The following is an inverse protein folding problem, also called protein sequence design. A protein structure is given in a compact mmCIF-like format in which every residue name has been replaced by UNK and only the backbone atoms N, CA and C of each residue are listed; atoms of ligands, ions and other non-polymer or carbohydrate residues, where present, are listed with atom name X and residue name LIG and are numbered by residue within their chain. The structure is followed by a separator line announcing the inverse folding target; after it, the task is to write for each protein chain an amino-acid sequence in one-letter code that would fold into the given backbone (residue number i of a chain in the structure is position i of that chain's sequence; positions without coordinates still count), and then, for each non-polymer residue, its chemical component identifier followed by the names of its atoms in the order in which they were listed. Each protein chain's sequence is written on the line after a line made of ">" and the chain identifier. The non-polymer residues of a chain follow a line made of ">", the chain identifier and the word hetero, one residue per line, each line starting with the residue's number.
data_IF_491005777148
#
_entry.id   IF_491005777148
#
_cell.length_a   1.000
_cell.length_b   1.000
_cell.length_c   1.000
_cell.angle_alpha   90.00
_cell.angle_beta   90.00
_cell.angle_gamma   90.00
#
_symmetry.space_group_name_H-M   'P 1'
#
loop_
_entity.id
_entity.type
_entity.pdbx_description
1 polymer ?
2 polymer ?
3 non-polymer ?
4 water ?
#
# COMPACT_ATOMS: atom_id res chain seq x y z
N UNK A 5 19.22 -2.55 -0.58
CA UNK A 5 20.34 -2.00 0.17
C UNK A 5 20.14 -2.17 1.68
N UNK A 6 18.94 -1.84 2.15
CA UNK A 6 18.53 -2.04 3.53
C UNK A 6 17.42 -3.08 3.55
N UNK A 7 17.62 -4.15 4.31
CA UNK A 7 16.68 -5.28 4.36
C UNK A 7 16.13 -5.41 5.77
N UNK A 8 14.82 -5.26 5.90
CA UNK A 8 14.11 -5.42 7.16
C UNK A 8 12.84 -6.22 6.91
N UNK A 9 12.31 -6.88 7.93
CA UNK A 9 11.15 -7.75 7.70
C UNK A 9 9.89 -6.97 7.41
N UNK A 10 8.97 -7.60 6.67
CA UNK A 10 7.76 -6.92 6.24
C UNK A 10 6.78 -6.73 7.40
N UNK A 11 6.61 -7.75 8.24
CA UNK A 11 5.62 -7.69 9.31
C UNK A 11 6.16 -8.41 10.54
N UNK A 12 5.82 -7.87 11.71
CA UNK A 12 6.19 -8.44 13.00
C UNK A 12 4.96 -8.43 13.90
N UNK A 13 4.92 -9.39 14.81
CA UNK A 13 3.79 -9.56 15.71
C UNK A 13 4.29 -9.80 17.13
N UNK A 14 3.60 -9.20 18.10
CA UNK A 14 3.98 -9.35 19.49
C UNK A 14 2.81 -9.01 20.39
N UNK A 15 2.78 -9.66 21.57
CA UNK A 15 1.70 -9.45 22.51
C UNK A 15 2.04 -8.32 23.48
N UNK A 16 1.03 -7.70 24.09
CA UNK A 16 1.29 -6.58 25.00
C UNK A 16 2.15 -7.01 26.19
N UNK A 17 3.03 -6.11 26.61
CA UNK A 17 3.88 -6.33 27.76
C UNK A 17 5.19 -7.02 27.45
N UNK A 18 5.24 -7.85 26.40
CA UNK A 18 6.47 -8.53 26.05
C UNK A 18 7.37 -7.59 25.26
N UNK A 19 8.52 -8.12 24.84
CA UNK A 19 9.52 -7.35 24.09
C UNK A 19 9.81 -8.05 22.77
N UNK A 20 10.28 -7.28 21.80
CA UNK A 20 10.68 -7.83 20.51
C UNK A 20 11.61 -6.84 19.82
N UNK A 21 12.31 -7.32 18.81
CA UNK A 21 13.36 -6.56 18.14
C UNK A 21 13.17 -6.65 16.62
N UNK A 22 13.24 -5.51 15.96
CA UNK A 22 13.17 -5.44 14.50
C UNK A 22 14.57 -5.23 13.96
N UNK A 23 14.98 -6.09 13.02
CA UNK A 23 16.33 -6.07 12.47
C UNK A 23 16.34 -5.44 11.10
N UNK A 24 17.36 -4.61 10.85
CA UNK A 24 17.60 -3.99 9.56
C UNK A 24 19.07 -4.18 9.23
N UNK A 25 19.34 -4.82 8.09
CA UNK A 25 20.70 -5.18 7.71
C UNK A 25 21.03 -4.60 6.34
N UNK A 26 22.24 -4.04 6.23
CA UNK A 26 22.72 -3.48 4.99
C UNK A 26 24.17 -3.06 5.10
N UNK A 27 24.89 -3.06 3.96
CA UNK A 27 26.30 -2.70 4.00
C UNK A 27 26.52 -1.31 4.59
N UNK A 28 25.54 -0.43 4.46
CA UNK A 28 25.65 0.92 5.00
C UNK A 28 25.56 0.97 6.52
N UNK A 29 25.16 -0.12 7.17
CA UNK A 29 25.00 -0.10 8.62
C UNK A 29 26.36 -0.08 9.31
N UNK A 30 27.31 -0.88 8.81
CA UNK A 30 28.63 -0.88 9.41
C UNK A 30 29.45 0.35 9.08
N UNK A 31 29.25 0.90 7.88
CA UNK A 31 30.02 2.05 7.42
C UNK A 31 29.88 3.22 8.39
N UNK A 32 28.68 3.78 8.49
CA UNK A 32 28.42 4.96 9.31
C UNK A 32 27.61 4.58 10.54
N UNK A 33 27.60 5.51 11.50
CA UNK A 33 26.75 5.41 12.69
C UNK A 33 25.56 6.35 12.57
N UNK A 34 24.89 6.30 11.43
CA UNK A 34 23.74 7.16 11.14
C UNK A 34 22.43 6.41 11.08
N UNK A 35 22.44 5.09 11.30
CA UNK A 35 21.21 4.30 11.13
C UNK A 35 20.16 4.80 12.11
N UNK A 36 18.94 5.01 11.61
CA UNK A 36 17.86 5.57 12.39
C UNK A 36 16.59 4.75 12.18
N UNK A 37 15.59 5.03 13.01
CA UNK A 37 14.31 4.32 12.97
C UNK A 37 13.17 5.34 13.01
N UNK A 38 12.19 5.17 12.12
CA UNK A 38 11.07 6.10 11.98
C UNK A 38 9.75 5.36 12.15
N UNK A 39 8.90 5.89 13.02
CA UNK A 39 7.59 5.32 13.30
C UNK A 39 6.52 6.03 12.49
N UNK A 40 5.61 5.25 11.90
CA UNK A 40 4.55 5.81 11.05
C UNK A 40 3.23 5.13 11.38
N UNK A 41 2.28 5.92 11.89
CA UNK A 41 0.91 5.45 12.06
C UNK A 41 0.17 5.52 10.73
N UNK A 42 -0.91 4.75 10.58
CA UNK A 42 -1.63 4.75 9.30
C UNK A 42 -2.21 6.11 8.99
N UNK A 43 -1.93 6.60 7.79
CA UNK A 43 -2.46 7.88 7.34
C UNK A 43 -1.67 9.08 7.78
N UNK A 44 -0.63 8.91 8.59
CA UNK A 44 0.17 10.01 9.11
C UNK A 44 1.60 9.88 8.62
N UNK A 45 2.39 10.93 8.92
CA UNK A 45 3.76 10.98 8.43
C UNK A 45 4.71 10.22 9.35
N UNK A 46 5.83 9.73 8.83
CA UNK A 46 6.83 9.11 9.72
C UNK A 46 7.34 10.11 10.74
N UNK A 47 7.80 9.59 11.88
CA UNK A 47 8.42 10.40 12.91
C UNK A 47 9.64 9.68 13.44
N UNK A 48 10.70 10.44 13.71
CA UNK A 48 11.93 9.85 14.23
C UNK A 48 11.72 9.44 15.68
N UNK A 49 12.10 8.19 15.99
CA UNK A 49 12.11 7.72 17.36
C UNK A 49 13.48 7.24 17.80
N UNK A 50 14.39 6.93 16.87
CA UNK A 50 15.78 6.60 17.18
C UNK A 50 16.64 7.12 16.04
N UNK A 51 17.72 7.82 16.37
CA UNK A 51 18.65 8.32 15.36
C UNK A 51 20.06 8.16 15.87
N UNK A 52 21.01 8.18 14.92
CA UNK A 52 22.42 7.93 15.20
C UNK A 52 22.58 6.66 16.06
N UNK A 53 22.01 5.57 15.54
CA UNK A 53 22.15 4.24 16.09
C UNK A 53 21.28 4.06 17.33
N UNK A 54 21.56 4.85 18.38
CA UNK A 54 20.94 4.60 19.68
C UNK A 54 20.37 5.85 20.37
N UNK A 55 20.59 7.05 19.83
CA UNK A 55 20.06 8.24 20.48
C UNK A 55 18.55 8.29 20.35
N UNK A 56 17.89 8.72 21.42
CA UNK A 56 16.43 8.76 21.49
C UNK A 56 15.97 10.20 21.62
N UNK A 57 15.09 10.70 20.75
CA UNK A 57 14.62 12.09 20.89
C UNK A 57 13.87 12.29 22.19
N UNK A 58 14.00 13.49 22.75
CA UNK A 58 13.23 13.83 23.93
C UNK A 58 11.75 13.81 23.60
N UNK A 59 10.94 13.27 24.51
CA UNK A 59 9.53 13.05 24.27
C UNK A 59 9.20 11.67 23.77
N UNK A 60 10.19 10.88 23.37
CA UNK A 60 9.99 9.51 22.93
C UNK A 60 10.07 8.60 24.13
N UNK A 61 9.13 7.67 24.25
CA UNK A 61 9.10 6.74 25.38
C UNK A 61 10.44 6.03 25.49
N UNK A 62 10.92 5.87 26.72
CA UNK A 62 12.21 5.24 26.96
C UNK A 62 12.20 3.75 26.62
N UNK A 63 11.03 3.18 26.31
CA UNK A 63 10.97 1.76 25.99
C UNK A 63 11.63 1.45 24.65
N UNK A 64 11.77 2.43 23.77
CA UNK A 64 12.47 2.23 22.51
C UNK A 64 13.97 2.38 22.71
N UNK A 65 14.72 1.52 22.04
CA UNK A 65 16.18 1.58 22.10
C UNK A 65 16.75 0.92 20.85
N UNK A 66 17.88 1.47 20.40
CA UNK A 66 18.51 0.98 19.19
C UNK A 66 19.93 0.50 19.39
N UNK A 67 20.43 -0.30 18.45
CA UNK A 67 21.79 -0.83 18.53
C UNK A 67 22.12 -1.42 17.16
N UNK A 68 23.42 -1.60 16.92
CA UNK A 68 23.90 -2.22 15.70
C UNK A 68 25.05 -3.16 16.02
N UNK A 69 25.23 -4.14 15.14
CA UNK A 69 26.30 -5.13 15.31
C UNK A 69 26.68 -5.61 13.92
N UNK A 70 27.87 -5.22 13.46
CA UNK A 70 28.24 -5.53 12.09
C UNK A 70 27.39 -4.73 11.13
N UNK A 71 26.76 -5.42 10.17
CA UNK A 71 25.91 -4.81 9.17
C UNK A 71 24.43 -4.96 9.49
N UNK A 72 24.08 -5.10 10.77
CA UNK A 72 22.70 -5.33 11.19
C UNK A 72 22.35 -4.38 12.32
N UNK A 73 21.39 -3.50 12.07
CA UNK A 73 20.85 -2.63 13.09
C UNK A 73 19.59 -3.25 13.69
N UNK A 74 19.24 -2.83 14.90
CA UNK A 74 18.13 -3.43 15.63
C UNK A 74 17.41 -2.38 16.45
N UNK A 75 16.08 -2.37 16.33
CA UNK A 75 15.21 -1.56 17.18
C UNK A 75 14.49 -2.48 18.15
N UNK A 76 14.61 -2.17 19.44
CA UNK A 76 14.05 -3.01 20.50
C UNK A 76 12.93 -2.23 21.20
N UNK A 77 11.76 -2.84 21.27
CA UNK A 77 10.62 -2.28 21.98
C UNK A 77 10.35 -3.19 23.17
N UNK A 78 10.69 -2.73 24.37
CA UNK A 78 10.38 -3.45 25.58
C UNK A 78 9.05 -2.96 26.16
N UNK A 79 8.36 -3.85 26.86
CA UNK A 79 7.06 -3.52 27.40
C UNK A 79 6.11 -3.06 26.32
N UNK A 80 5.86 -3.93 25.35
CA UNK A 80 5.06 -3.56 24.18
C UNK A 80 3.68 -3.07 24.61
N UNK A 81 3.28 -1.92 24.07
CA UNK A 81 1.98 -1.32 24.34
C UNK A 81 1.24 -1.14 23.03
N UNK A 82 -0.09 -1.00 23.13
CA UNK A 82 -0.94 -1.04 21.94
C UNK A 82 -0.59 0.09 20.99
N UNK A 83 -0.28 1.27 21.51
CA UNK A 83 0.02 2.39 20.63
C UNK A 83 1.34 2.21 19.87
N UNK A 84 2.08 1.15 20.14
CA UNK A 84 3.27 0.84 19.36
C UNK A 84 2.94 0.23 18.00
N UNK A 85 1.68 -0.15 17.77
CA UNK A 85 1.29 -0.69 16.47
C UNK A 85 1.47 0.38 15.39
N UNK A 86 2.35 0.11 14.44
CA UNK A 86 2.70 1.08 13.41
C UNK A 86 3.67 0.46 12.41
N UNK A 87 4.10 1.26 11.45
CA UNK A 87 5.15 0.86 10.50
C UNK A 87 6.45 1.50 10.96
N UNK A 88 7.50 0.70 11.05
CA UNK A 88 8.81 1.15 11.50
C UNK A 88 9.80 1.01 10.36
N UNK A 89 10.37 2.14 9.92
CA UNK A 89 11.31 2.17 8.82
C UNK A 89 12.72 2.42 9.36
N UNK A 90 13.69 1.74 8.78
CA UNK A 90 15.09 2.01 9.09
C UNK A 90 15.69 2.93 8.04
N UNK A 91 16.63 3.76 8.48
CA UNK A 91 17.20 4.84 7.70
C UNK A 91 18.71 4.77 7.79
N UNK A 92 19.39 4.98 6.66
CA UNK A 92 20.85 4.97 6.64
C UNK A 92 21.30 5.87 5.49
N UNK A 93 22.59 5.78 5.15
CA UNK A 93 23.17 6.59 4.09
C UNK A 93 24.17 5.76 3.29
N UNK A 94 23.98 5.75 1.97
CA UNK A 94 24.94 5.14 1.03
C UNK A 94 24.92 6.03 -0.22
N UNK A 95 25.78 7.04 -0.23
CA UNK A 95 25.83 8.08 -1.26
C UNK A 95 24.47 8.77 -1.44
N UNK A 96 23.56 8.59 -0.48
CA UNK A 96 22.26 9.25 -0.46
C UNK A 96 21.42 8.67 0.68
N UNK A 97 20.42 9.43 1.14
CA UNK A 97 19.49 8.88 2.12
C UNK A 97 18.79 7.68 1.52
N UNK A 98 18.74 6.58 2.28
CA UNK A 98 18.13 5.34 1.82
C UNK A 98 17.31 4.74 2.96
N UNK A 99 16.25 4.04 2.59
CA UNK A 99 15.30 3.49 3.55
C UNK A 99 15.09 2.00 3.28
N UNK A 100 14.68 1.30 4.33
CA UNK A 100 14.23 -0.07 4.19
C UNK A 100 12.77 -0.14 3.77
N UNK A 101 12.30 -1.37 3.59
CA UNK A 101 10.94 -1.57 3.10
C UNK A 101 9.86 -1.24 4.11
N UNK A 102 10.19 -1.24 5.40
CA UNK A 102 9.21 -0.99 6.44
C UNK A 102 8.70 -2.28 7.06
N UNK A 103 8.48 -2.25 8.38
CA UNK A 103 8.01 -3.41 9.12
C UNK A 103 6.66 -3.06 9.76
N UNK A 104 5.62 -3.77 9.37
CA UNK A 104 4.30 -3.63 10.01
C UNK A 104 4.33 -4.38 11.33
N UNK A 105 4.38 -3.64 12.44
CA UNK A 105 4.30 -4.25 13.76
C UNK A 105 2.86 -4.21 14.25
N UNK A 106 2.34 -5.37 14.63
CA UNK A 106 0.99 -5.49 15.16
C UNK A 106 1.08 -5.92 16.62
N UNK A 107 0.39 -5.18 17.48
CA UNK A 107 0.26 -5.54 18.89
C UNK A 107 -0.99 -6.41 19.02
N UNK A 108 -0.79 -7.70 19.22
CA UNK A 108 -1.90 -8.66 19.21
C UNK A 108 -2.96 -8.26 20.23
N UNK A 109 -4.17 -7.99 19.75
CA UNK A 109 -5.31 -7.69 20.60
C UNK A 109 -6.39 -8.75 20.51
N UNK A 110 -6.21 -9.77 19.68
CA UNK A 110 -7.12 -10.91 19.62
C UNK A 110 -6.32 -12.10 19.11
N UNK A 111 -6.92 -13.29 19.13
CA UNK A 111 -6.18 -14.47 18.64
C UNK A 111 -5.83 -14.34 17.16
N UNK A 112 -4.62 -14.75 16.82
CA UNK A 112 -4.26 -14.88 15.42
C UNK A 112 -5.30 -15.71 14.69
N UNK A 113 -5.81 -15.18 13.59
CA UNK A 113 -6.87 -15.83 12.81
C UNK A 113 -6.42 -15.98 11.37
N UNK A 114 -6.47 -17.20 10.86
CA UNK A 114 -6.06 -17.46 9.50
C UNK A 114 -7.12 -16.95 8.52
N UNK A 115 -6.71 -16.66 7.28
CA UNK A 115 -7.66 -16.08 6.31
C UNK A 115 -8.59 -17.11 5.70
N UNK A 116 -9.77 -16.64 5.33
CA UNK A 116 -10.64 -17.35 4.39
C UNK A 116 -10.32 -16.84 3.00
N UNK A 117 -10.12 -17.75 2.06
CA UNK A 117 -9.74 -17.41 0.70
C UNK A 117 -10.81 -17.93 -0.25
N UNK A 118 -11.26 -17.07 -1.17
CA UNK A 118 -12.20 -17.44 -2.20
C UNK A 118 -11.61 -17.05 -3.55
N UNK A 119 -11.51 -18.02 -4.46
CA UNK A 119 -10.86 -17.84 -5.74
C UNK A 119 -11.86 -18.05 -6.87
N UNK A 120 -12.04 -17.02 -7.71
CA UNK A 120 -12.92 -17.09 -8.86
C UNK A 120 -12.09 -17.18 -10.14
N UNK A 121 -12.51 -18.01 -11.11
CA UNK A 121 -11.82 -18.03 -12.40
C UNK A 121 -12.30 -16.89 -13.27
N UNK A 122 -11.65 -16.66 -14.42
CA UNK A 122 -12.18 -15.67 -15.36
C UNK A 122 -13.59 -16.01 -15.79
N UNK A 123 -14.41 -14.99 -15.97
CA UNK A 123 -15.73 -15.18 -16.54
C UNK A 123 -15.60 -15.58 -18.00
N UNK A 124 -16.47 -16.50 -18.44
CA UNK A 124 -16.49 -16.85 -19.86
C UNK A 124 -16.81 -15.63 -20.71
N UNK A 125 -17.57 -14.68 -20.17
CA UNK A 125 -17.80 -13.42 -20.88
C UNK A 125 -16.50 -12.67 -21.07
N UNK A 126 -15.70 -12.53 -20.01
CA UNK A 126 -14.42 -11.84 -20.13
C UNK A 126 -13.49 -12.60 -21.06
N UNK A 127 -13.50 -13.93 -21.01
CA UNK A 127 -12.62 -14.72 -21.87
C UNK A 127 -12.96 -14.52 -23.35
N UNK A 128 -14.24 -14.62 -23.70
CA UNK A 128 -14.64 -14.37 -25.07
C UNK A 128 -14.38 -12.93 -25.49
N UNK A 129 -14.15 -12.03 -24.55
CA UNK A 129 -13.76 -10.65 -24.85
C UNK A 129 -12.24 -10.47 -24.90
N UNK A 130 -11.48 -11.57 -24.91
CA UNK A 130 -10.03 -11.52 -25.08
C UNK A 130 -9.34 -10.92 -23.85
N UNK A 131 -9.87 -11.22 -22.67
CA UNK A 131 -9.26 -10.81 -21.41
C UNK A 131 -9.51 -11.90 -20.37
N UNK A 132 -8.77 -11.83 -19.26
CA UNK A 132 -8.91 -12.82 -18.21
C UNK A 132 -8.41 -12.22 -16.90
N UNK A 133 -9.20 -12.35 -15.85
CA UNK A 133 -8.86 -11.82 -14.53
C UNK A 133 -9.21 -12.87 -13.49
N UNK A 134 -8.20 -13.41 -12.81
CA UNK A 134 -8.41 -14.27 -11.66
C UNK A 134 -8.55 -13.40 -10.41
N UNK A 135 -9.51 -13.75 -9.56
CA UNK A 135 -9.90 -12.92 -8.43
C UNK A 135 -9.75 -13.73 -7.16
N UNK A 136 -8.83 -13.32 -6.29
CA UNK A 136 -8.56 -14.00 -5.02
C UNK A 136 -8.95 -13.06 -3.89
N UNK A 137 -10.04 -13.38 -3.20
CA UNK A 137 -10.57 -12.55 -2.12
C UNK A 137 -10.20 -13.16 -0.78
N UNK A 138 -9.58 -12.35 0.07
CA UNK A 138 -9.02 -12.79 1.35
C UNK A 138 -9.70 -12.00 2.45
N UNK A 139 -10.12 -12.68 3.51
CA UNK A 139 -10.89 -12.03 4.57
C UNK A 139 -10.66 -12.72 5.90
N UNK A 140 -11.01 -12.00 6.97
CA UNK A 140 -11.07 -12.56 8.32
C UNK A 140 -9.72 -13.09 8.79
N UNK A 141 -8.65 -12.34 8.52
CA UNK A 141 -7.31 -12.69 8.99
C UNK A 141 -6.80 -11.59 9.91
N UNK A 142 -6.23 -12.02 11.04
CA UNK A 142 -5.62 -11.11 12.00
C UNK A 142 -4.27 -11.69 12.40
N UNK A 143 -3.20 -10.88 12.42
CA UNK A 143 -3.15 -9.45 12.09
C UNK A 143 -3.32 -9.16 10.60
N UNK A 144 -3.43 -7.88 10.25
CA UNK A 144 -3.57 -7.48 8.86
C UNK A 144 -2.25 -7.46 8.12
N UNK A 145 -1.71 -8.64 7.85
CA UNK A 145 -0.43 -8.76 7.14
C UNK A 145 -0.39 -10.14 6.50
N UNK A 146 -0.45 -10.17 5.16
CA UNK A 146 -0.35 -11.41 4.40
C UNK A 146 0.56 -11.15 3.20
N UNK A 147 1.11 -12.25 2.68
CA UNK A 147 1.83 -12.24 1.41
C UNK A 147 1.09 -13.18 0.46
N UNK A 148 0.88 -12.73 -0.77
CA UNK A 148 0.13 -13.46 -1.76
C UNK A 148 1.08 -13.92 -2.86
N UNK A 149 1.00 -15.20 -3.22
CA UNK A 149 1.80 -15.77 -4.30
C UNK A 149 0.87 -16.48 -5.27
N UNK A 150 0.98 -16.13 -6.54
CA UNK A 150 0.22 -16.79 -7.60
C UNK A 150 1.11 -17.82 -8.29
N UNK A 151 0.52 -18.96 -8.63
CA UNK A 151 1.24 -20.07 -9.24
C UNK A 151 0.49 -20.53 -10.48
N UNK A 152 1.19 -20.58 -11.61
CA UNK A 152 0.70 -21.23 -12.82
C UNK A 152 1.16 -22.68 -12.78
N UNK A 153 0.21 -23.61 -12.72
CA UNK A 153 0.52 -24.99 -12.37
C UNK A 153 1.30 -24.97 -11.05
N UNK A 154 2.60 -25.20 -11.10
CA UNK A 154 3.46 -25.08 -9.94
C UNK A 154 4.45 -23.93 -10.05
N UNK A 155 4.59 -23.34 -11.23
CA UNK A 155 5.56 -22.27 -11.43
C UNK A 155 5.02 -20.95 -10.88
N UNK A 156 5.86 -20.19 -10.16
CA UNK A 156 5.39 -18.89 -9.64
C UNK A 156 5.04 -17.96 -10.78
N UNK A 157 4.27 -16.92 -10.44
CA UNK A 157 3.83 -15.92 -11.40
C UNK A 157 3.95 -14.56 -10.72
N UNK A 158 4.82 -13.71 -11.23
CA UNK A 158 4.97 -12.35 -10.72
C UNK A 158 4.34 -11.30 -11.63
N UNK A 159 4.31 -11.55 -12.94
CA UNK A 159 3.77 -10.58 -13.88
C UNK A 159 2.25 -10.55 -13.83
N UNK A 160 1.69 -9.35 -13.84
CA UNK A 160 0.25 -9.17 -13.91
C UNK A 160 -0.47 -9.27 -12.58
N UNK A 161 0.24 -9.21 -11.46
CA UNK A 161 -0.35 -9.36 -10.14
C UNK A 161 -0.60 -7.99 -9.54
N UNK A 162 -1.82 -7.77 -9.04
CA UNK A 162 -2.19 -6.54 -8.36
C UNK A 162 -2.86 -6.92 -7.04
N UNK A 163 -2.27 -6.46 -5.93
CA UNK A 163 -2.74 -6.82 -4.61
C UNK A 163 -2.94 -5.55 -3.78
N UNK A 164 -4.06 -5.52 -3.05
CA UNK A 164 -4.36 -4.38 -2.20
C UNK A 164 -3.66 -4.51 -0.86
N UNK A 165 -3.52 -3.37 -0.18
CA UNK A 165 -3.12 -3.40 1.21
C UNK A 165 -4.31 -3.84 2.06
N UNK A 166 -4.06 -4.48 3.21
CA UNK A 166 -5.19 -4.92 4.05
C UNK A 166 -6.01 -3.75 4.55
N UNK A 167 -7.31 -3.99 4.73
CA UNK A 167 -8.23 -2.99 5.25
C UNK A 167 -9.03 -3.61 6.38
N UNK A 168 -9.25 -2.81 7.43
CA UNK A 168 -9.85 -3.34 8.64
C UNK A 168 -11.35 -3.56 8.45
N UNK A 169 -11.80 -4.77 8.73
CA UNK A 169 -13.23 -5.10 8.71
C UNK A 169 -13.90 -4.57 9.97
N UNK A 170 -15.20 -4.83 10.10
CA UNK A 170 -15.93 -4.39 11.28
C UNK A 170 -15.64 -5.26 12.49
N UNK A 171 -15.34 -6.55 12.28
CA UNK A 171 -14.92 -7.43 13.36
C UNK A 171 -13.44 -7.25 13.73
N UNK A 172 -12.79 -6.23 13.19
CA UNK A 172 -11.40 -5.85 13.46
C UNK A 172 -10.39 -6.84 12.87
N UNK A 173 -10.84 -7.89 12.20
CA UNK A 173 -9.96 -8.62 11.30
C UNK A 173 -9.81 -7.81 10.02
N UNK A 174 -9.07 -8.35 9.06
CA UNK A 174 -8.70 -7.59 7.86
C UNK A 174 -9.06 -8.35 6.61
N UNK A 175 -9.27 -7.59 5.53
CA UNK A 175 -9.60 -8.12 4.21
C UNK A 175 -8.62 -7.56 3.20
N UNK A 176 -8.45 -8.30 2.10
CA UNK A 176 -7.58 -7.87 1.02
C UNK A 176 -7.97 -8.62 -0.24
N UNK A 177 -7.53 -8.11 -1.38
CA UNK A 177 -7.83 -8.68 -2.68
C UNK A 177 -6.56 -8.75 -3.51
N UNK A 178 -6.44 -9.81 -4.31
CA UNK A 178 -5.36 -9.95 -5.26
C UNK A 178 -5.95 -10.32 -6.61
N UNK A 179 -5.46 -9.67 -7.66
CA UNK A 179 -5.95 -9.86 -9.02
C UNK A 179 -4.79 -10.28 -9.91
N UNK A 180 -5.00 -11.35 -10.67
CA UNK A 180 -4.03 -11.81 -11.66
C UNK A 180 -4.65 -11.61 -13.05
N UNK A 181 -4.16 -10.60 -13.76
CA UNK A 181 -4.58 -10.38 -15.14
C UNK A 181 -3.81 -11.32 -16.06
N UNK A 182 -4.55 -11.98 -16.95
CA UNK A 182 -4.00 -13.08 -17.73
C UNK A 182 -4.47 -12.96 -19.17
N UNK A 183 -3.67 -13.51 -20.07
CA UNK A 183 -4.10 -13.67 -21.45
C UNK A 183 -4.96 -14.94 -21.57
N UNK A 184 -6.06 -14.89 -22.33
CA UNK A 184 -6.88 -16.11 -22.49
C UNK A 184 -6.07 -17.34 -22.85
N UNK A 185 -5.05 -17.20 -23.70
CA UNK A 185 -4.20 -18.34 -24.03
C UNK A 185 -3.47 -18.84 -22.79
N UNK A 186 -2.86 -17.93 -22.03
CA UNK A 186 -2.19 -18.31 -20.80
C UNK A 186 -3.14 -19.09 -19.88
N UNK A 187 -4.40 -18.66 -19.83
CA UNK A 187 -5.36 -19.30 -18.93
C UNK A 187 -5.69 -20.72 -19.40
N UNK A 188 -6.06 -20.86 -20.68
CA UNK A 188 -6.39 -22.19 -21.21
C UNK A 188 -5.17 -23.09 -21.32
N UNK A 189 -3.96 -22.51 -21.33
CA UNK A 189 -2.75 -23.28 -21.63
C UNK A 189 -2.23 -24.08 -20.44
N UNK A 190 -2.64 -23.75 -19.23
CA UNK A 190 -2.11 -24.41 -18.04
C UNK A 190 -3.17 -25.31 -17.41
N UNK A 191 -2.68 -26.29 -16.64
CA UNK A 191 -3.59 -27.21 -15.96
C UNK A 191 -4.41 -26.48 -14.90
N UNK A 192 -3.80 -25.52 -14.20
CA UNK A 192 -4.50 -24.81 -13.13
C UNK A 192 -3.72 -23.57 -12.75
N UNK A 193 -4.37 -22.70 -11.98
CA UNK A 193 -3.74 -21.55 -11.35
C UNK A 193 -4.14 -21.54 -9.88
N UNK A 194 -3.24 -21.07 -9.02
CA UNK A 194 -3.43 -21.11 -7.59
C UNK A 194 -3.17 -19.75 -6.96
N UNK A 195 -3.96 -19.42 -5.94
CA UNK A 195 -3.72 -18.26 -5.10
C UNK A 195 -3.27 -18.77 -3.74
N UNK A 196 -2.03 -18.46 -3.36
CA UNK A 196 -1.43 -18.91 -2.12
C UNK A 196 -1.27 -17.71 -1.20
N UNK A 197 -1.97 -17.76 -0.07
CA UNK A 197 -1.95 -16.68 0.92
C UNK A 197 -1.21 -17.18 2.14
N UNK A 198 -0.03 -16.59 2.41
CA UNK A 198 0.73 -16.89 3.61
C UNK A 198 0.37 -15.89 4.70
N UNK A 199 0.28 -16.37 5.93
CA UNK A 199 -0.16 -15.52 7.04
C UNK A 199 0.33 -16.13 8.34
N UNK A 200 1.25 -15.44 9.02
CA UNK A 200 1.73 -15.83 10.34
C UNK A 200 2.20 -17.28 10.33
N UNK A 201 3.03 -17.61 9.35
CA UNK A 201 3.60 -18.93 9.24
C UNK A 201 2.65 -20.00 8.71
N UNK A 202 1.38 -19.68 8.53
CA UNK A 202 0.42 -20.58 7.90
C UNK A 202 0.13 -20.11 6.48
N UNK A 203 -0.32 -21.05 5.65
CA UNK A 203 -0.64 -20.76 4.27
C UNK A 203 -1.99 -21.37 3.90
N UNK A 204 -2.75 -20.65 3.09
CA UNK A 204 -4.02 -21.12 2.55
C UNK A 204 -3.95 -20.99 1.04
N UNK A 205 -4.18 -22.08 0.33
CA UNK A 205 -4.07 -22.12 -1.13
C UNK A 205 -5.38 -22.59 -1.73
N UNK A 206 -5.88 -21.83 -2.70
CA UNK A 206 -7.05 -22.21 -3.49
C UNK A 206 -6.63 -22.32 -4.95
N UNK A 207 -7.20 -23.29 -5.66
CA UNK A 207 -6.80 -23.59 -7.03
C UNK A 207 -8.03 -23.68 -7.92
N UNK A 208 -7.89 -23.17 -9.14
CA UNK A 208 -8.94 -23.24 -10.15
C UNK A 208 -8.30 -23.70 -11.46
N UNK A 209 -9.04 -24.51 -12.21
CA UNK A 209 -8.57 -25.03 -13.49
C UNK A 209 -9.46 -24.52 -14.62
N UNK A 210 -8.91 -24.35 -15.82
CA UNK A 210 -9.74 -23.87 -16.95
C UNK A 210 -10.81 -24.85 -17.37
N UNK A 211 -10.73 -26.11 -16.95
CA UNK A 211 -11.72 -27.13 -17.31
C UNK A 211 -12.88 -27.19 -16.33
N UNK A 212 -13.26 -26.06 -15.74
CA UNK A 212 -14.32 -26.04 -14.74
C UNK A 212 -15.41 -25.04 -15.13
N UNK B 2 6.72 23.58 15.73
CA UNK B 2 7.47 23.32 14.50
C UNK B 2 6.58 22.52 13.55
N UNK B 3 6.22 23.13 12.41
CA UNK B 3 5.23 22.55 11.52
C UNK B 3 5.66 22.71 10.07
N UNK B 4 5.46 21.65 9.29
CA UNK B 4 5.57 21.70 7.83
C UNK B 4 4.19 21.40 7.26
N UNK B 5 3.71 22.25 6.34
CA UNK B 5 2.37 22.16 5.79
C UNK B 5 2.46 22.06 4.27
N UNK B 6 1.91 20.98 3.73
CA UNK B 6 1.94 20.72 2.29
C UNK B 6 0.59 21.02 1.65
N UNK B 7 0.61 21.15 0.33
CA UNK B 7 -0.58 21.42 -0.45
C UNK B 7 -1.41 20.15 -0.62
N UNK B 8 -2.57 20.29 -1.25
CA UNK B 8 -3.50 19.19 -1.40
C UNK B 8 -3.03 18.17 -2.42
N UNK B 9 -3.87 17.16 -2.60
CA UNK B 9 -3.55 16.07 -3.52
C UNK B 9 -3.65 16.54 -4.96
N UNK B 10 -2.99 15.79 -5.84
CA UNK B 10 -2.92 16.13 -7.26
C UNK B 10 -3.19 14.89 -8.10
N UNK B 11 -3.81 15.10 -9.26
CA UNK B 11 -4.02 14.06 -10.27
C UNK B 11 -3.48 14.60 -11.58
N UNK B 12 -2.54 13.86 -12.17
CA UNK B 12 -1.82 14.34 -13.35
C UNK B 12 -1.76 13.24 -14.41
N UNK B 13 -1.80 13.68 -15.68
CA UNK B 13 -1.62 12.76 -16.79
C UNK B 13 -0.13 12.49 -17.01
N UNK B 14 0.22 11.32 -17.54
CA UNK B 14 1.63 11.06 -17.85
C UNK B 14 2.20 12.13 -18.75
N UNK B 15 3.48 12.40 -18.56
CA UNK B 15 4.16 13.46 -19.28
C UNK B 15 3.99 14.85 -18.71
N UNK B 16 2.99 15.05 -17.86
CA UNK B 16 2.77 16.34 -17.23
C UNK B 16 3.76 16.54 -16.08
N UNK B 17 3.62 17.67 -15.39
CA UNK B 17 4.47 18.00 -14.25
C UNK B 17 3.59 18.47 -13.10
N UNK B 18 4.14 18.39 -11.89
CA UNK B 18 3.39 18.71 -10.67
C UNK B 18 4.25 19.58 -9.76
N UNK B 19 3.59 20.48 -9.04
CA UNK B 19 4.24 21.41 -8.12
C UNK B 19 3.59 21.24 -6.76
N UNK B 20 4.39 20.77 -5.78
CA UNK B 20 3.95 20.59 -4.40
C UNK B 20 4.69 21.61 -3.53
N UNK B 21 3.95 22.26 -2.65
CA UNK B 21 4.50 23.28 -1.76
C UNK B 21 4.64 22.73 -0.34
N UNK B 22 5.51 23.37 0.43
CA UNK B 22 5.82 22.96 1.81
C UNK B 22 6.04 24.24 2.61
N UNK B 23 5.06 24.62 3.42
CA UNK B 23 5.11 25.86 4.19
C UNK B 23 5.64 25.57 5.58
N UNK B 24 6.75 26.21 5.93
CA UNK B 24 7.41 26.03 7.22
C UNK B 24 7.00 27.11 8.20
N UNK B 25 7.07 26.79 9.49
CA UNK B 25 6.70 27.74 10.53
C UNK B 25 7.20 27.23 11.87
N UNK B 26 7.43 28.15 12.79
CA UNK B 26 7.84 27.81 14.14
C UNK B 26 9.32 27.58 14.35
N UNK B 27 10.14 27.87 13.35
CA UNK B 27 11.58 27.72 13.49
C UNK B 27 12.27 28.59 12.45
N UNK B 28 13.58 28.76 12.62
CA UNK B 28 14.38 29.56 11.70
C UNK B 28 14.45 28.86 10.35
N UNK B 29 13.67 29.36 9.39
CA UNK B 29 13.54 28.68 8.11
C UNK B 29 14.89 28.36 7.49
N UNK B 30 15.86 29.25 7.64
CA UNK B 30 17.13 29.16 6.91
C UNK B 30 18.19 28.35 7.65
N UNK B 31 17.87 27.74 8.78
CA UNK B 31 18.85 26.96 9.53
C UNK B 31 18.80 25.47 9.25
N UNK B 32 17.78 24.99 8.55
CA UNK B 32 17.59 23.56 8.34
C UNK B 32 17.30 23.26 6.88
N UNK B 33 17.84 22.14 6.40
CA UNK B 33 17.51 21.64 5.08
C UNK B 33 16.04 21.25 5.00
N UNK B 34 15.53 21.18 3.79
CA UNK B 34 14.20 20.65 3.52
C UNK B 34 14.37 19.48 2.55
N UNK B 35 14.19 18.27 3.04
CA UNK B 35 14.26 17.07 2.22
C UNK B 35 12.89 16.79 1.60
N UNK B 36 12.90 15.93 0.58
CA UNK B 36 11.68 15.43 -0.03
C UNK B 36 11.77 13.92 -0.14
N UNK B 37 10.80 13.24 0.46
CA UNK B 37 10.73 11.78 0.46
C UNK B 37 9.33 11.38 0.02
N UNK B 38 9.25 10.46 -0.94
CA UNK B 38 7.98 9.94 -1.41
C UNK B 38 7.78 8.52 -0.92
N UNK B 39 6.51 8.10 -0.89
CA UNK B 39 6.14 6.77 -0.39
C UNK B 39 5.09 6.21 -1.33
N UNK B 40 5.52 5.36 -2.27
CA UNK B 40 4.57 4.65 -3.10
C UNK B 40 3.85 3.61 -2.26
N UNK B 41 2.57 3.35 -2.52
CA UNK B 41 1.82 2.42 -1.67
C UNK B 41 2.45 1.03 -1.69
N UNK B 42 2.63 0.45 -0.52
CA UNK B 42 3.28 -0.84 -0.43
C UNK B 42 4.72 -0.84 -0.88
N UNK B 43 5.42 0.27 -0.67
CA UNK B 43 6.83 0.37 -1.01
C UNK B 43 7.55 1.14 0.07
N UNK B 44 8.88 1.01 0.09
CA UNK B 44 9.69 1.73 1.05
C UNK B 44 9.85 3.18 0.68
N UNK B 45 10.03 4.02 1.71
CA UNK B 45 10.29 5.44 1.49
C UNK B 45 11.49 5.61 0.57
N UNK B 46 11.42 6.62 -0.30
CA UNK B 46 12.50 6.93 -1.23
C UNK B 46 12.83 8.40 -1.14
N UNK B 47 14.09 8.72 -0.86
CA UNK B 47 14.57 10.09 -0.89
C UNK B 47 14.81 10.52 -2.33
N UNK B 48 14.48 11.78 -2.64
CA UNK B 48 14.64 12.29 -3.99
C UNK B 48 15.48 13.56 -4.05
N UNK B 49 15.59 14.32 -2.96
CA UNK B 49 16.39 15.53 -2.99
C UNK B 49 16.16 16.44 -1.80
N UNK B 50 17.17 17.26 -1.49
CA UNK B 50 17.04 18.29 -0.47
C UNK B 50 17.44 19.64 -1.05
N UNK B 51 17.05 20.70 -0.34
CA UNK B 51 17.41 22.07 -0.69
C UNK B 51 17.91 22.78 0.55
N UNK B 52 19.03 23.49 0.41
CA UNK B 52 19.53 24.38 1.45
C UNK B 52 18.69 25.65 1.41
N UNK B 53 17.82 25.84 2.41
CA UNK B 53 16.90 26.96 2.39
C UNK B 53 17.61 28.30 2.48
N UNK B 54 18.87 28.32 2.93
CA UNK B 54 19.61 29.58 2.97
C UNK B 54 20.18 29.94 1.61
N UNK B 55 20.92 29.01 0.99
CA UNK B 55 21.62 29.28 -0.24
C UNK B 55 20.83 28.90 -1.49
N UNK B 56 19.77 28.09 -1.34
CA UNK B 56 18.99 27.52 -2.41
C UNK B 56 19.73 26.39 -3.12
N UNK B 57 20.94 26.05 -2.69
CA UNK B 57 21.63 24.92 -3.29
C UNK B 57 20.84 23.64 -3.14
N UNK B 58 20.95 22.78 -4.15
CA UNK B 58 20.13 21.58 -4.24
C UNK B 58 21.00 20.35 -4.42
N UNK B 59 20.42 19.20 -4.11
CA UNK B 59 21.06 17.91 -4.29
C UNK B 59 19.95 16.90 -4.53
N UNK B 60 19.96 16.29 -5.71
CA UNK B 60 18.92 15.35 -6.11
C UNK B 60 19.48 13.94 -6.18
N UNK B 61 18.59 12.96 -6.18
CA UNK B 61 18.97 11.57 -6.38
C UNK B 61 19.26 11.32 -7.85
N UNK B 62 20.11 10.32 -8.11
CA UNK B 62 20.54 10.03 -9.48
C UNK B 62 19.36 9.94 -10.42
N UNK B 63 18.26 9.34 -9.97
CA UNK B 63 17.11 9.09 -10.82
C UNK B 63 16.25 10.33 -11.04
N UNK B 64 16.70 11.50 -10.57
CA UNK B 64 15.89 12.70 -10.64
C UNK B 64 16.62 13.93 -11.15
N UNK B 65 17.92 13.84 -11.42
CA UNK B 65 18.64 14.96 -12.01
C UNK B 65 18.14 15.18 -13.43
N UNK B 66 17.54 16.35 -13.67
CA UNK B 66 16.99 16.68 -14.97
C UNK B 66 15.50 16.92 -14.93
N UNK B 67 14.79 16.12 -14.15
CA UNK B 67 13.33 16.18 -14.09
C UNK B 67 12.81 16.75 -12.77
N UNK B 68 13.68 17.05 -11.82
CA UNK B 68 13.28 17.58 -10.52
C UNK B 68 13.90 18.96 -10.32
N UNK B 69 13.15 19.84 -9.66
CA UNK B 69 13.62 21.19 -9.38
C UNK B 69 13.06 21.64 -8.04
N UNK B 70 13.94 21.87 -7.07
CA UNK B 70 13.55 22.37 -5.75
C UNK B 70 13.91 23.85 -5.66
N UNK B 71 12.94 24.66 -5.24
CA UNK B 71 13.14 26.08 -5.02
C UNK B 71 12.63 26.46 -3.63
N UNK B 72 13.09 27.61 -3.16
CA UNK B 72 12.71 28.12 -1.85
C UNK B 72 12.37 29.60 -1.96
N UNK B 73 11.41 30.03 -1.15
CA UNK B 73 10.97 31.42 -1.08
C UNK B 73 11.26 31.91 0.33
N UNK B 74 12.28 32.77 0.47
CA UNK B 74 12.71 33.20 1.79
C UNK B 74 11.64 34.03 2.50
N UNK B 75 10.81 34.76 1.74
CA UNK B 75 9.86 35.66 2.39
C UNK B 75 8.61 34.93 2.87
N UNK B 76 8.13 33.96 2.11
CA UNK B 76 7.01 33.14 2.54
C UNK B 76 7.45 31.86 3.25
N UNK B 77 8.75 31.65 3.41
CA UNK B 77 9.30 30.46 4.06
C UNK B 77 8.62 29.21 3.52
N UNK B 78 8.72 29.04 2.19
CA UNK B 78 8.06 27.96 1.48
C UNK B 78 9.04 27.30 0.53
N UNK B 79 9.05 25.97 0.53
CA UNK B 79 9.83 25.19 -0.43
C UNK B 79 8.86 24.57 -1.43
N UNK B 80 9.26 24.55 -2.70
CA UNK B 80 8.44 24.02 -3.77
C UNK B 80 9.17 22.85 -4.43
N UNK B 81 8.40 21.79 -4.73
CA UNK B 81 8.92 20.63 -5.44
C UNK B 81 8.27 20.58 -6.82
N UNK B 82 9.09 20.65 -7.85
CA UNK B 82 8.63 20.57 -9.23
C UNK B 82 9.17 19.28 -9.85
N UNK B 83 8.28 18.36 -10.18
CA UNK B 83 8.64 17.10 -10.82
C UNK B 83 8.02 17.06 -12.20
N UNK B 84 8.85 16.87 -13.22
CA UNK B 84 8.44 16.90 -14.61
C UNK B 84 8.39 15.49 -15.18
N UNK B 85 7.80 15.37 -16.37
CA UNK B 85 7.75 14.12 -17.12
C UNK B 85 7.27 12.98 -16.24
N UNK B 86 6.06 13.14 -15.72
CA UNK B 86 5.51 12.21 -14.75
C UNK B 86 5.18 10.87 -15.40
N UNK B 87 5.72 9.79 -14.82
CA UNK B 87 5.35 8.44 -15.19
C UNK B 87 4.30 7.91 -14.20
N UNK B 88 3.74 6.75 -14.54
CA UNK B 88 2.73 6.16 -13.67
C UNK B 88 3.33 5.68 -12.36
N UNK B 89 4.60 5.27 -12.36
CA UNK B 89 5.27 4.83 -11.14
C UNK B 89 5.67 5.98 -10.24
N UNK B 90 5.39 7.23 -10.64
CA UNK B 90 5.59 8.38 -9.77
C UNK B 90 4.47 8.55 -8.76
N UNK B 91 3.39 7.77 -8.88
CA UNK B 91 2.30 7.85 -7.92
C UNK B 91 2.80 7.50 -6.53
N UNK B 92 2.64 8.44 -5.60
CA UNK B 92 3.14 8.25 -4.24
C UNK B 92 2.70 9.43 -3.38
N UNK B 93 2.77 9.24 -2.08
CA UNK B 93 2.59 10.32 -1.12
C UNK B 93 3.93 11.02 -0.96
N UNK B 94 3.95 12.32 -1.24
CA UNK B 94 5.18 13.10 -1.23
C UNK B 94 5.28 13.89 0.07
N UNK B 95 6.34 13.64 0.83
CA UNK B 95 6.59 14.31 2.10
C UNK B 95 7.74 15.30 1.96
N UNK B 96 7.64 16.41 2.69
CA UNK B 96 8.78 17.25 2.98
C UNK B 96 9.16 17.08 4.44
N UNK B 97 10.44 17.26 4.74
CA UNK B 97 10.96 16.98 6.07
C UNK B 97 12.14 17.89 6.37
N UNK B 98 12.20 18.39 7.61
CA UNK B 98 13.27 19.28 8.03
C UNK B 98 14.54 18.47 8.31
N UNK B 99 15.68 18.96 7.81
CA UNK B 99 16.93 18.24 7.94
C UNK B 99 17.61 18.59 9.25
N UNK B 100 18.01 17.56 10.00
CA UNK B 100 18.48 17.76 11.37
C UNK B 100 19.91 18.29 11.47
N UNK B 101 20.10 19.22 12.42
CA UNK B 101 21.34 19.96 12.69
C UNK B 101 21.37 21.18 11.78
N UNK B 102 22.00 21.10 10.61
CA UNK B 102 21.86 22.25 9.71
C UNK B 102 22.98 22.29 8.67
N UNK B 103 23.27 23.52 8.22
CA UNK B 103 24.25 23.79 7.17
C UNK B 103 25.65 23.99 7.73
N UNK B 104 25.94 23.45 8.92
CA UNK B 104 27.22 23.61 9.57
C UNK B 104 28.06 22.34 9.62
N UNK B 105 27.44 21.16 9.51
CA UNK B 105 28.14 19.89 9.57
C UNK B 105 28.13 19.21 8.19
N UNK B 106 29.13 18.36 7.90
CA UNK B 106 29.09 17.65 6.60
C UNK B 106 27.88 16.74 6.47
N UNK B 107 27.49 16.05 7.55
CA UNK B 107 26.26 15.28 7.62
C UNK B 107 25.21 16.04 8.43
N UNK B 108 25.17 17.36 8.28
CA UNK B 108 24.22 18.20 8.97
C UNK B 108 22.83 18.20 8.38
N UNK B 109 22.62 17.44 7.30
CA UNK B 109 21.29 17.15 6.78
C UNK B 109 20.85 15.72 7.05
N UNK B 110 21.78 14.81 7.37
CA UNK B 110 21.51 13.39 7.49
C UNK B 110 21.56 12.91 8.94
N UNK B 111 21.37 13.83 9.89
CA UNK B 111 21.36 13.44 11.30
C UNK B 111 20.00 12.87 11.68
N UNK B 112 18.94 13.66 11.49
CA UNK B 112 17.57 13.21 11.70
C UNK B 112 16.65 14.06 10.84
N UNK B 113 15.53 13.48 10.44
CA UNK B 113 14.50 14.18 9.65
C UNK B 113 13.28 14.37 10.55
N UNK B 114 13.09 15.60 11.02
CA UNK B 114 11.99 15.88 11.92
C UNK B 114 11.72 17.38 11.99
N UNK B 115 10.45 17.81 11.88
CA UNK B 115 9.24 17.01 11.62
C UNK B 115 9.02 16.76 10.14
N UNK B 116 7.94 16.03 9.82
CA UNK B 116 7.54 15.76 8.45
C UNK B 116 6.22 16.47 8.18
N UNK B 117 6.07 16.97 6.96
CA UNK B 117 4.76 17.43 6.52
C UNK B 117 3.76 16.30 6.49
N UNK B 118 2.47 16.67 6.41
CA UNK B 118 1.43 15.64 6.41
C UNK B 118 1.43 14.81 5.14
N UNK B 119 2.18 15.22 4.11
CA UNK B 119 2.22 14.47 2.87
C UNK B 119 1.17 14.94 1.88
N UNK B 120 1.51 14.84 0.59
CA UNK B 120 0.61 15.18 -0.49
C UNK B 120 0.56 14.01 -1.47
N UNK B 121 -0.65 13.50 -1.72
CA UNK B 121 -0.82 12.37 -2.62
C UNK B 121 -0.82 12.87 -4.06
N UNK B 122 0.08 12.33 -4.87
CA UNK B 122 0.14 12.61 -6.30
C UNK B 122 -0.18 11.30 -7.02
N UNK B 123 -1.19 11.34 -7.90
CA UNK B 123 -1.64 10.17 -8.64
C UNK B 123 -1.45 10.45 -10.12
N UNK B 124 -0.59 9.67 -10.77
CA UNK B 124 -0.35 9.77 -12.20
C UNK B 124 -1.19 8.69 -12.87
N UNK B 125 -2.22 9.12 -13.59
CA UNK B 125 -3.12 8.20 -14.28
C UNK B 125 -3.41 8.74 -15.67
N UNK B 126 -3.14 7.93 -16.70
CA UNK B 126 -3.45 8.31 -18.06
C UNK B 126 -4.96 8.39 -18.33
N UNK B 127 -5.78 7.96 -17.38
CA UNK B 127 -7.21 7.85 -17.59
C UNK B 127 -7.92 9.10 -17.10
N UNK B 128 -8.67 9.74 -17.99
CA UNK B 128 -9.73 10.63 -17.55
C UNK B 128 -10.86 9.79 -16.96
N UNK B 129 -11.92 10.44 -16.49
CA UNK B 129 -13.01 9.70 -15.87
C UNK B 129 -13.49 8.59 -16.80
N UNK B 130 -13.63 7.39 -16.24
CA UNK B 130 -13.92 6.20 -17.04
C UNK B 130 -14.82 5.25 -16.27
N UNK B 131 -15.84 4.74 -16.96
CA UNK B 131 -16.79 3.81 -16.37
C UNK B 131 -16.26 2.40 -16.37
N UNK B 132 -16.81 1.55 -15.49
CA UNK B 132 -16.28 0.20 -15.34
C UNK B 132 -16.90 -0.83 -16.29
N UNK B 133 -16.13 -1.88 -16.54
CA UNK B 133 -16.66 -3.12 -17.11
C UNK B 133 -17.01 -4.05 -15.96
N UNK B 134 -18.23 -4.60 -16.00
CA UNK B 134 -18.74 -5.43 -14.91
C UNK B 134 -18.92 -6.85 -15.44
N UNK B 135 -18.26 -7.80 -14.79
CA UNK B 135 -18.32 -9.21 -15.17
C UNK B 135 -18.87 -10.05 -14.03
N UNK B 136 -19.54 -11.16 -14.34
CA UNK B 136 -20.12 -11.99 -13.28
C UNK B 136 -19.13 -12.97 -12.67
N UNK B 137 -19.26 -13.18 -11.36
CA UNK B 137 -18.48 -14.17 -10.62
C UNK B 137 -19.44 -15.30 -10.28
N UNK B 138 -19.34 -16.41 -10.99
CA UNK B 138 -20.33 -17.48 -10.88
C UNK B 138 -20.30 -18.09 -9.48
N UNK B 139 -21.44 -18.56 -8.98
CA UNK B 139 -21.50 -19.11 -7.62
C UNK B 139 -20.46 -20.20 -7.40
N UNK B 140 -19.90 -20.22 -6.19
CA UNK B 140 -18.95 -21.25 -5.78
C UNK B 140 -19.16 -21.53 -4.30
N UNK B 141 -19.40 -22.81 -3.98
CA UNK B 141 -19.62 -23.24 -2.61
C UNK B 141 -18.33 -23.72 -1.93
N UNK B 142 -17.17 -23.51 -2.55
CA UNK B 142 -15.96 -24.15 -2.08
C UNK B 142 -15.49 -23.57 -0.75
N UNK B 143 -15.52 -22.25 -0.60
CA UNK B 143 -14.97 -21.59 0.58
C UNK B 143 -16.03 -20.83 1.37
N UNK B 144 -17.28 -21.31 1.34
CA UNK B 144 -18.35 -20.74 2.12
C UNK B 144 -18.90 -21.79 3.08
N UNK B 145 -19.63 -21.34 4.09
CA UNK B 145 -20.20 -22.24 5.07
C UNK B 145 -21.22 -23.17 4.38
N UNK B 146 -21.59 -24.23 5.10
CA UNK B 146 -22.40 -25.27 4.49
C UNK B 146 -23.71 -24.75 3.98
N UNK B 147 -24.12 -25.26 2.81
CA UNK B 147 -25.40 -24.93 2.22
C UNK B 147 -25.44 -23.61 1.48
N UNK B 148 -24.40 -22.80 1.56
CA UNK B 148 -24.36 -21.49 0.91
C UNK B 148 -23.37 -21.49 -0.25
N UNK B 149 -23.52 -20.49 -1.12
CA UNK B 149 -22.62 -20.28 -2.24
C UNK B 149 -22.27 -18.81 -2.31
N UNK B 150 -21.06 -18.53 -2.79
CA UNK B 150 -20.57 -17.17 -2.96
C UNK B 150 -20.62 -16.79 -4.44
N UNK B 151 -21.29 -15.68 -4.74
CA UNK B 151 -21.30 -15.13 -6.09
C UNK B 151 -21.08 -13.62 -5.98
N UNK B 152 -20.63 -13.01 -7.07
CA UNK B 152 -20.28 -11.62 -7.02
C UNK B 152 -20.20 -10.98 -8.39
N UNK B 153 -19.64 -9.77 -8.40
CA UNK B 153 -19.41 -9.00 -9.61
C UNK B 153 -18.01 -8.43 -9.57
N UNK B 154 -17.31 -8.52 -10.70
CA UNK B 154 -15.99 -7.94 -10.86
C UNK B 154 -16.14 -6.60 -11.58
N UNK B 155 -15.88 -5.52 -10.86
CA UNK B 155 -15.98 -4.17 -11.39
C UNK B 155 -14.58 -3.77 -11.82
N UNK B 156 -14.29 -3.88 -13.11
CA UNK B 156 -12.93 -3.77 -13.65
C UNK B 156 -12.74 -2.42 -14.32
N UNK B 157 -11.62 -1.75 -14.01
CA UNK B 157 -11.14 -0.62 -14.77
C UNK B 157 -12.08 0.58 -14.77
N UNK B 158 -11.99 1.41 -13.73
CA UNK B 158 -12.76 2.64 -13.65
C UNK B 158 -11.91 3.71 -12.99
N UNK B 159 -12.30 4.97 -13.19
CA UNK B 159 -11.55 6.08 -12.61
C UNK B 159 -12.44 7.30 -12.52
N UNK B 160 -12.41 8.06 -11.40
CA UNK B 160 -11.74 7.75 -10.13
C UNK B 160 -12.69 7.04 -9.18
N UNK B 161 -12.27 6.83 -7.94
CA UNK B 161 -13.22 6.44 -6.90
C UNK B 161 -14.29 7.51 -6.79
N UNK B 162 -15.46 7.18 -6.23
CA UNK B 162 -15.91 5.92 -5.65
C UNK B 162 -16.84 5.10 -6.56
N UNK B 163 -17.05 3.85 -6.19
CA UNK B 163 -18.07 3.00 -6.78
C UNK B 163 -18.91 2.42 -5.64
N UNK B 164 -20.22 2.35 -5.86
CA UNK B 164 -21.14 1.73 -4.91
C UNK B 164 -21.80 0.53 -5.56
N UNK B 165 -21.99 -0.53 -4.78
CA UNK B 165 -22.60 -1.76 -5.26
C UNK B 165 -23.69 -2.17 -4.28
N UNK B 166 -24.88 -2.44 -4.81
CA UNK B 166 -25.95 -3.09 -4.07
C UNK B 166 -26.37 -4.34 -4.84
N UNK B 167 -27.21 -5.15 -4.20
CA UNK B 167 -27.65 -6.41 -4.78
C UNK B 167 -29.17 -6.46 -4.78
N UNK B 168 -29.75 -6.79 -5.93
CA UNK B 168 -31.20 -6.86 -6.08
C UNK B 168 -31.86 -5.57 -5.60
N UNK B 169 -31.28 -4.44 -5.99
CA UNK B 169 -31.81 -3.12 -5.68
C UNK B 169 -31.85 -2.88 -4.17
N UNK B 170 -30.92 -3.49 -3.44
CA UNK B 170 -30.84 -3.34 -2.01
C UNK B 170 -31.63 -4.35 -1.21
N UNK B 171 -32.44 -5.17 -1.87
CA UNK B 171 -33.22 -6.17 -1.14
C UNK B 171 -32.33 -7.21 -0.48
N UNK B 172 -31.14 -7.44 -1.03
CA UNK B 172 -30.19 -8.43 -0.52
C UNK B 172 -29.01 -7.68 0.10
N UNK B 173 -28.92 -7.72 1.44
CA UNK B 173 -27.87 -7.03 2.17
C UNK B 173 -27.06 -7.95 3.06
N UNK B 174 -27.69 -8.94 3.69
CA UNK B 174 -26.95 -9.86 4.54
C UNK B 174 -26.03 -10.73 3.69
N UNK B 175 -24.78 -10.85 4.11
CA UNK B 175 -23.80 -11.62 3.37
C UNK B 175 -23.04 -10.86 2.31
N UNK B 176 -23.31 -9.57 2.15
CA UNK B 176 -22.63 -8.76 1.12
C UNK B 176 -21.30 -8.28 1.68
N UNK B 177 -20.24 -8.50 0.91
CA UNK B 177 -18.91 -7.97 1.24
C UNK B 177 -18.37 -7.32 -0.02
N UNK B 178 -18.32 -5.99 -0.03
CA UNK B 178 -17.72 -5.23 -1.11
C UNK B 178 -16.29 -4.92 -0.70
N UNK B 179 -15.33 -5.49 -1.42
CA UNK B 179 -13.92 -5.33 -1.07
C UNK B 179 -13.39 -3.99 -1.58
N UNK B 180 -12.51 -3.34 -0.83
CA UNK B 180 -11.87 -2.13 -1.35
C UNK B 180 -11.19 -2.39 -2.70
N UNK B 181 -11.13 -1.34 -3.51
CA UNK B 181 -10.57 -1.45 -4.84
C UNK B 181 -9.05 -1.53 -4.79
N UNK B 182 -8.48 -2.09 -5.84
CA UNK B 182 -7.03 -2.06 -6.06
C UNK B 182 -6.75 -0.97 -7.10
N UNK B 183 -5.69 -0.21 -6.88
CA UNK B 183 -5.22 0.78 -7.86
C UNK B 183 -4.15 0.11 -8.69
N UNK B 184 -4.52 -0.28 -9.91
CA UNK B 184 -3.62 -1.00 -10.79
C UNK B 184 -2.54 -0.06 -11.34
N UNK B 185 -1.47 -0.65 -11.87
CA UNK B 185 -0.42 0.14 -12.48
C UNK B 185 -0.95 0.95 -13.66
N UNK B 186 -2.07 0.55 -14.24
CA UNK B 186 -2.67 1.29 -15.36
C UNK B 186 -3.34 2.59 -14.91
N UNK B 187 -3.37 2.86 -13.61
CA UNK B 187 -4.06 4.04 -13.12
C UNK B 187 -5.55 3.86 -12.94
N UNK B 188 -6.07 2.65 -13.15
CA UNK B 188 -7.49 2.37 -13.05
C UNK B 188 -7.77 1.50 -11.83
N UNK B 189 -8.96 1.67 -11.27
CA UNK B 189 -9.39 0.90 -10.11
C UNK B 189 -10.18 -0.33 -10.54
N UNK B 190 -10.11 -1.37 -9.70
CA UNK B 190 -10.95 -2.54 -9.85
C UNK B 190 -11.29 -3.06 -8.46
N UNK B 191 -12.53 -3.49 -8.28
CA UNK B 191 -12.97 -4.08 -7.02
C UNK B 191 -13.92 -5.24 -7.32
N UNK B 192 -14.21 -6.01 -6.28
CA UNK B 192 -15.15 -7.11 -6.35
C UNK B 192 -16.17 -6.97 -5.25
N UNK B 193 -17.40 -7.38 -5.56
CA UNK B 193 -18.48 -7.42 -4.58
C UNK B 193 -19.11 -8.81 -4.62
N UNK B 194 -19.03 -9.54 -3.52
CA UNK B 194 -19.58 -10.89 -3.45
C UNK B 194 -20.68 -10.92 -2.40
N UNK B 195 -21.52 -11.94 -2.50
CA UNK B 195 -22.64 -12.12 -1.59
C UNK B 195 -22.82 -13.61 -1.36
N UNK B 196 -22.93 -14.01 -0.10
CA UNK B 196 -23.14 -15.41 0.27
C UNK B 196 -24.65 -15.64 0.39
N UNK B 197 -25.17 -16.56 -0.41
CA UNK B 197 -26.61 -16.83 -0.44
C UNK B 197 -26.83 -18.33 -0.31
N UNK B 198 -28.06 -18.73 0.04
CA UNK B 198 -28.36 -20.18 0.11
C UNK B 198 -28.12 -20.84 -1.24
N UNK B 199 -27.40 -21.97 -1.21
CA UNK B 199 -27.09 -22.68 -2.44
C UNK B 199 -28.33 -23.23 -3.12
N UNK B 200 -29.43 -23.39 -2.39
CA UNK B 200 -30.66 -23.90 -2.98
C UNK B 200 -31.41 -22.84 -3.78
N UNK B 201 -31.18 -21.56 -3.49
CA UNK B 201 -31.87 -20.49 -4.20
C UNK B 201 -31.30 -20.23 -5.58
N UNK B 202 -30.10 -20.74 -5.88
CA UNK B 202 -29.43 -20.41 -7.13
C UNK B 202 -30.32 -20.68 -8.34
N UNK B 203 -31.08 -21.78 -8.31
CA UNK B 203 -31.95 -22.10 -9.41
C UNK B 203 -33.31 -21.44 -9.38
N UNK B 204 -33.56 -20.57 -8.40
CA UNK B 204 -34.88 -19.97 -8.23
C UNK B 204 -34.79 -18.46 -8.17
N UNK B 205 -33.89 -17.94 -7.35
CA UNK B 205 -33.75 -16.50 -7.15
C UNK B 205 -32.82 -15.90 -8.18
N UNK B 206 -33.19 -14.72 -8.67
CA UNK B 206 -32.33 -13.94 -9.55
C UNK B 206 -31.43 -13.04 -8.71
N UNK B 207 -30.17 -12.92 -9.14
CA UNK B 207 -29.18 -12.13 -8.42
C UNK B 207 -28.58 -11.10 -9.38
N UNK B 208 -28.71 -9.83 -9.01
CA UNK B 208 -28.25 -8.71 -9.82
C UNK B 208 -27.47 -7.76 -8.93
N UNK B 209 -26.26 -7.41 -9.34
CA UNK B 209 -25.45 -6.41 -8.66
C UNK B 209 -25.66 -5.07 -9.34
N UNK B 210 -25.99 -4.05 -8.55
CA UNK B 210 -26.26 -2.70 -9.05
C UNK B 210 -25.03 -1.85 -8.79
N UNK B 211 -24.23 -1.65 -9.83
CA UNK B 211 -23.01 -0.85 -9.74
C UNK B 211 -23.31 0.56 -10.18
N UNK B 212 -22.88 1.55 -9.39
CA UNK B 212 -23.11 2.96 -9.67
C UNK B 212 -21.78 3.68 -9.60
N UNK B 213 -21.32 4.18 -10.75
CA UNK B 213 -20.09 4.98 -10.84
C UNK B 213 -20.51 6.40 -11.21
N UNK B 214 -20.79 7.21 -10.19
CA UNK B 214 -21.29 8.55 -10.43
C UNK B 214 -20.32 9.43 -11.22
N UNK B 215 -19.00 9.36 -11.00
CA UNK B 215 -18.10 10.24 -11.77
C UNK B 215 -18.28 10.15 -13.28
N UNK B 216 -18.49 8.95 -13.81
CA UNK B 216 -18.70 8.74 -15.23
C UNK B 216 -20.18 8.64 -15.59
N UNK B 217 -21.08 8.87 -14.64
CA UNK B 217 -22.51 8.79 -14.88
C UNK B 217 -22.88 7.43 -15.46
N UNK B 218 -22.24 6.37 -14.95
CA UNK B 218 -22.44 5.01 -15.43
C UNK B 218 -23.16 4.19 -14.36
N UNK B 219 -24.18 3.45 -14.78
CA UNK B 219 -24.91 2.53 -13.92
C UNK B 219 -25.05 1.20 -14.64
N UNK B 220 -24.82 0.11 -13.92
CA UNK B 220 -24.86 -1.23 -14.49
C UNK B 220 -25.60 -2.16 -13.53
N UNK B 221 -26.61 -2.85 -14.05
CA UNK B 221 -27.35 -3.87 -13.31
C UNK B 221 -27.00 -5.19 -13.98
N UNK B 222 -25.99 -5.87 -13.45
CA UNK B 222 -25.46 -7.09 -14.02
C UNK B 222 -26.09 -8.29 -13.35
N UNK B 223 -26.81 -9.10 -14.12
CA UNK B 223 -27.36 -10.35 -13.60
C UNK B 223 -26.27 -11.40 -13.57
N UNK B 224 -26.17 -12.12 -12.45
CA UNK B 224 -25.13 -13.13 -12.25
C UNK B 224 -25.82 -14.48 -12.30
N UNK B 225 -25.68 -15.17 -13.44
CA UNK B 225 -26.26 -16.50 -13.61
C UNK B 225 -25.30 -17.56 -13.10
N UNK B 226 -25.81 -18.71 -12.66
CA UNK B 226 -24.93 -19.85 -12.39
C UNK B 226 -24.53 -20.57 -13.66
N UNK B 227 -23.28 -21.06 -13.69
CA UNK B 227 -22.76 -21.79 -14.85
C UNK B 227 -23.18 -23.25 -14.71
N UNK B 228 -24.22 -23.64 -15.45
CA UNK B 228 -24.73 -25.00 -15.40
C UNK B 228 -23.66 -26.00 -15.83
#
# INVERSE_FOLDING_TARGET
>A
VTSYELTQPASVSGSPGQSITISCTGSSIGSYDLVSWYQQYPGKAPKVIIFEVSKRPSGVSHRFSGSKSGNTAALTISGLQVEDEAIYHCYSYDDMIIFGGGTRLTVLRQPKAAPSVTLFPPSSEELQANKATLVCLISDFYPGAVTVAWKADSSPVKAGVETTTPSKQSNNKYAASSYLSLTPEQWKSHRSYSCQVTHEGSTVEKTVAPTECS
>B
XVQLLESGAEVKKPGASVRVSCEASGYTFTKYFIHWVRQAPGHGLEWIGWINTLTSGVNYARNFQGRLTLTRDLSTETVYMDLRNLKSDDTAVYYCARGGRGYDEPWGAYTWLDPWGQGSLVTVSSASTKGPSVFPLAPSSKSTSGGTAALGCLVKDYFPEPVTVSWNSGALTSGVHTFPAVLQSSGLYSLSSVVTVPSSSLGTQTYICNVNHKPSNTKVDKRVEPKSCD
#
